data_IF_685743709480
#
_entry.id   IF_685743709480
#
_cell.length_a   1.000
_cell.length_b   1.000
_cell.length_c   1.000
_cell.angle_alpha   90.00
_cell.angle_beta   90.00
_cell.angle_gamma   90.00
#
_symmetry.space_group_name_H-M   'P 1'
#
loop_
_entity.id
_entity.type
_entity.pdbx_description
1 polymer ?
#
# COMPACT_ATOMS: atom_id res chain seq x y z
N UNK A 1 4.21 24.90 11.07
CA UNK A 1 4.21 23.89 11.52
C UNK A 1 3.43 22.73 10.41
N UNK A 2 5.07 21.94 9.63
CA UNK A 2 4.20 21.36 8.01
C UNK A 2 3.26 20.25 8.34
N UNK A 3 3.25 19.55 9.75
CA UNK A 3 2.63 18.28 9.88
C UNK A 3 0.93 18.95 9.94
N UNK A 4 0.77 20.13 10.33
CA UNK A 4 -0.84 20.46 10.37
C UNK A 4 -1.02 21.10 8.92
N UNK A 5 -0.30 21.75 8.18
CA UNK A 5 -0.70 22.27 6.96
C UNK A 5 -0.80 21.04 6.05
N UNK A 6 -0.06 19.52 5.57
CA UNK A 6 -0.67 18.36 4.78
C UNK A 6 -1.68 18.52 5.81
N UNK A 7 -2.14 18.04 6.92
CA UNK A 7 -3.35 17.27 7.30
C UNK A 7 -4.47 18.84 6.79
N UNK A 8 -4.57 19.93 6.60
CA UNK A 8 -5.41 20.76 6.46
C UNK A 8 -5.45 20.86 5.07
N UNK A 9 -4.27 20.46 3.76
CA UNK A 9 -4.20 20.59 2.94
C UNK A 9 -5.27 19.43 2.57
N UNK A 10 -5.27 18.23 3.07
CA UNK A 10 -6.12 16.88 2.40
C UNK A 10 -7.17 16.81 2.96
N UNK A 11 -7.66 17.50 3.88
CA UNK A 11 -8.87 17.91 4.42
C UNK A 11 -10.19 18.98 3.75
N UNK A 12 -9.00 20.01 3.30
CA UNK A 12 -9.87 21.02 2.43
C UNK A 12 -9.97 20.00 1.34
N UNK A 13 -9.17 19.23 0.40
CA UNK A 13 -9.02 18.54 -0.64
C UNK A 13 -10.76 17.59 -0.47
N UNK A 14 -10.17 16.59 0.62
CA UNK A 14 -11.41 15.76 0.83
C UNK A 14 -12.78 16.34 0.57
N UNK A 15 -12.70 17.26 1.34
CA UNK A 15 -14.34 18.46 1.62
C UNK A 15 -14.53 18.60 0.55
N UNK A 16 -13.44 19.52 -0.96
CA UNK A 16 -14.01 19.76 -2.61
C UNK A 16 -14.28 18.27 -3.01
N UNK A 17 -13.66 17.33 -2.60
CA UNK A 17 -14.27 16.65 -3.70
C UNK A 17 -15.50 15.71 -3.28
N UNK A 18 -15.88 16.03 -2.10
CA UNK A 18 -16.90 15.51 -1.70
C UNK A 18 -18.23 16.04 -2.13
N UNK A 19 -18.38 17.72 -2.01
CA UNK A 19 -19.31 18.69 -3.04
C UNK A 19 -18.68 17.68 -4.18
N UNK A 20 -18.16 17.21 -5.22
CA UNK A 20 -17.99 17.11 -6.36
C UNK A 20 -19.09 16.38 -6.63
N UNK A 21 -18.38 14.71 -5.56
CA UNK A 21 -19.24 13.73 -5.69
C UNK A 21 -20.66 13.79 -5.12
N UNK A 22 -21.57 14.67 -4.15
CA UNK A 22 -22.48 15.02 -4.07
C UNK A 22 -23.20 15.71 -5.61
N UNK A 23 -22.88 16.75 -6.14
CA UNK A 23 -23.16 17.01 -7.66
C UNK A 23 -23.28 16.54 -8.45
N UNK A 24 -22.27 15.54 -8.70
CA UNK A 24 -21.93 14.18 -9.60
C UNK A 24 -23.22 12.66 -9.73
N UNK A 25 -23.37 12.57 -8.24
CA UNK A 25 -23.61 11.55 -7.72
C UNK A 25 -24.90 11.29 -6.70
N UNK A 26 -25.12 12.93 -6.36
CA UNK A 26 -26.35 13.37 -5.41
C UNK A 26 -25.93 12.45 -4.08
N UNK A 27 -24.43 11.98 -4.12
CA UNK A 27 -24.04 11.48 -2.80
C UNK A 27 -23.92 12.07 -1.54
N UNK A 28 -23.96 12.00 -0.26
CA UNK A 28 -23.59 12.99 0.78
C UNK A 28 -22.28 11.84 1.30
N UNK A 29 -21.16 12.60 0.91
CA UNK A 29 -19.97 11.69 1.64
C UNK A 29 -19.71 12.88 2.59
N UNK A 30 -19.50 11.97 3.95
CA UNK A 30 -17.63 12.88 4.68
C UNK A 30 -17.14 11.57 5.97
N UNK A 31 -16.26 10.99 4.74
CA UNK A 31 -15.38 9.94 5.54
C UNK A 31 -14.63 10.37 6.41
N UNK A 32 -14.47 9.77 8.04
CA UNK A 32 -13.29 10.19 8.92
C UNK A 32 -11.81 9.73 7.96
N UNK A 33 -10.72 10.70 8.65
CA UNK A 33 -9.67 10.35 8.45
C UNK A 33 -8.79 9.88 9.66
N UNK A 34 -8.03 8.82 9.75
CA UNK A 34 -6.91 8.97 9.94
C UNK A 34 -4.89 8.82 9.55
N UNK A 35 -4.24 8.96 10.26
CA UNK A 35 -3.04 9.25 10.30
C UNK A 35 -2.01 8.23 10.42
N UNK A 36 -2.75 6.75 10.74
CA UNK A 36 -1.88 5.66 11.18
C UNK A 36 -1.13 5.08 10.62
N UNK A 37 -1.22 5.00 9.24
CA UNK A 37 -0.72 4.35 7.89
C UNK A 37 0.74 4.07 8.03
N UNK A 38 1.39 3.65 7.89
CA UNK A 38 2.98 3.31 7.32
C UNK A 38 3.52 2.55 6.16
N UNK A 39 4.61 2.48 6.01
CA UNK A 39 5.27 1.28 4.96
C UNK A 39 4.86 1.86 3.81
N UNK A 40 4.69 0.98 3.06
CA UNK A 40 4.47 1.19 1.43
C UNK A 40 2.88 1.53 0.98
N UNK A 41 1.89 1.80 1.56
CA UNK A 41 0.40 2.06 1.22
C UNK A 41 0.99 3.48 1.22
N UNK A 42 0.35 4.10 0.72
CA UNK A 42 -0.01 5.86 0.93
C UNK A 42 -1.10 6.04 1.46
N UNK A 43 -2.49 5.20 1.19
CA UNK A 43 -3.38 5.17 1.51
C UNK A 43 -4.47 3.72 1.54
N UNK A 44 -5.39 3.82 2.63
CA UNK A 44 -6.29 2.65 2.30
C UNK A 44 -7.68 3.25 2.87
N UNK A 45 -8.50 2.40 2.01
CA UNK A 45 -9.95 2.90 2.57
C UNK A 45 -10.69 2.00 2.86
N UNK A 46 -11.39 2.17 3.97
CA UNK A 46 -12.60 1.16 4.55
C UNK A 46 -13.79 1.94 4.28
N UNK A 47 -14.42 1.09 3.35
CA UNK A 47 -15.85 1.42 2.87
C UNK A 47 -16.84 1.45 3.58
N UNK A 48 -17.21 0.24 4.33
CA UNK A 48 -17.96 -0.17 5.72
C UNK A 48 -17.65 0.70 7.12
N UNK A 49 -16.58 1.64 7.24
CA UNK A 49 -16.78 2.34 8.49
C UNK A 49 -16.40 3.73 7.99
N UNK A 50 -16.75 3.86 6.27
CA UNK A 50 -16.51 5.05 5.95
C UNK A 50 -15.47 5.82 6.53
N UNK A 51 -14.20 5.13 6.47
CA UNK A 51 -12.54 6.14 7.27
C UNK A 51 -11.82 5.59 5.42
N UNK A 52 -11.02 6.50 5.66
CA UNK A 52 -9.82 6.95 4.73
C UNK A 52 -8.23 6.84 5.84
N UNK A 53 -7.68 6.04 5.76
CA UNK A 53 -6.49 6.22 6.74
C UNK A 53 -5.59 6.54 5.60
N UNK A 54 -4.31 7.72 6.12
CA UNK A 54 -3.14 8.16 5.38
C UNK A 54 -1.88 7.62 6.14
N UNK A 55 -1.10 7.51 4.98
CA UNK A 55 0.47 7.44 5.45
C UNK A 55 1.04 9.19 5.45
N UNK A 56 1.09 9.52 6.80
CA UNK A 56 1.82 10.98 6.62
C UNK A 56 3.22 11.11 6.48
N UNK A 57 4.26 9.79 6.56
CA UNK A 57 5.16 10.58 5.90
C UNK A 57 5.39 10.79 4.26
N UNK A 58 4.17 9.92 3.73
CA UNK A 58 4.75 9.82 2.11
C UNK A 58 3.86 11.42 2.05
N UNK A 59 2.70 11.54 2.75
CA UNK A 59 2.04 13.35 2.68
C UNK A 59 2.98 13.78 2.66
N UNK A 60 3.52 13.92 3.74
CA UNK A 60 4.48 15.01 3.78
C UNK A 60 6.10 15.17 3.10
N UNK A 61 6.41 14.02 2.32
CA UNK A 61 7.49 14.18 1.40
C UNK A 61 7.22 14.59 0.07
N UNK A 62 5.72 14.16 -0.35
CA UNK A 62 5.52 14.39 -1.82
C UNK A 62 3.99 15.38 -1.14
N UNK A 63 3.56 16.44 -0.83
CA UNK A 63 2.56 16.50 -0.60
C UNK A 63 1.56 16.84 -1.62
N UNK A 64 2.19 17.69 -2.86
CA UNK A 64 1.72 18.31 -3.67
C UNK A 64 0.82 16.83 -4.65
N UNK A 65 1.65 15.86 -4.91
CA UNK A 65 1.19 14.74 -5.66
C UNK A 65 0.09 13.74 -4.60
N UNK A 66 0.66 13.84 -3.56
CA UNK A 66 -0.27 13.19 -1.88
C UNK A 66 -2.00 13.91 -2.26
N UNK A 67 -1.72 14.95 -2.86
CA UNK A 67 -3.11 15.60 -2.84
C UNK A 67 -3.61 15.18 -3.77
N UNK A 68 -2.87 15.64 -4.84
CA UNK A 68 -3.73 15.94 -6.41
C UNK A 68 -4.10 14.27 -6.30
N UNK A 69 -3.01 12.99 -6.19
CA UNK A 69 -3.90 11.64 -6.23
C UNK A 69 -4.44 10.66 -5.39
N UNK A 70 -3.41 10.57 -3.98
CA UNK A 70 -3.94 9.80 -2.97
C UNK A 70 -5.17 9.96 -2.69
N UNK A 71 -5.55 11.57 -2.40
CA UNK A 71 -6.92 11.59 -1.89
C UNK A 71 -8.02 11.10 -2.43
N UNK A 72 -8.18 11.56 -3.51
CA UNK A 72 -8.80 11.35 -4.22
C UNK A 72 -9.16 9.45 -5.32
N UNK A 73 -7.75 9.20 -5.03
CA UNK A 73 -7.84 7.65 -4.56
C UNK A 73 -8.25 6.83 -3.61
N UNK A 74 -8.23 7.26 -2.45
CA UNK A 74 -9.07 6.29 -1.86
C UNK A 74 -10.37 6.79 -1.38
N UNK A 75 -10.78 8.12 -1.44
CA UNK A 75 -12.05 8.55 -1.94
C UNK A 75 -12.85 8.00 -2.61
N UNK A 76 -12.20 7.52 -3.59
CA UNK A 76 -12.99 7.30 -5.52
C UNK A 76 -13.31 5.64 -4.78
N UNK A 77 -12.69 4.85 -4.02
CA UNK A 77 -12.99 3.26 -3.39
C UNK A 77 -14.28 3.55 -2.68
N UNK A 78 -14.07 4.70 -1.74
CA UNK A 78 -15.65 4.68 -1.09
C UNK A 78 -17.12 5.51 -1.83
N UNK A 79 -16.80 5.95 -2.97
CA UNK A 79 -17.57 6.25 -3.63
C UNK A 79 -17.91 4.83 -4.98
N UNK A 80 -17.55 4.02 -5.27
CA UNK A 80 -17.74 3.50 -6.07
C UNK A 80 -17.89 2.11 -5.61
N UNK A 81 -18.08 1.44 -4.13
CA UNK A 81 -18.34 0.80 -2.99
C UNK A 81 -20.11 1.17 -3.16
N UNK A 82 -20.30 2.90 -2.56
CA UNK A 82 -21.55 3.13 -2.01
C UNK A 82 -22.50 2.79 -3.37
N UNK A 83 -21.69 3.38 -4.33
CA UNK A 83 -22.76 3.72 -5.30
C UNK A 83 -22.85 1.87 -6.39
N UNK A 84 -22.12 1.25 -6.33
CA UNK A 84 -21.97 -0.15 -6.88
C UNK A 84 -22.07 -1.27 -6.09
N UNK A 85 -22.08 -1.34 -5.03
CA UNK A 85 -21.88 -2.02 -4.32
C UNK A 85 -20.39 -3.30 -3.81
N UNK A 86 -19.89 -4.20 -3.21
CA UNK A 86 -18.77 -4.28 -2.96
C UNK A 86 -18.36 -5.50 -4.04
N UNK A 87 -19.52 -6.08 -5.40
CA UNK A 87 -18.68 -6.97 -5.81
C UNK A 87 -18.03 -6.42 -7.17
N UNK A 88 -16.95 -5.51 -7.06
CA UNK A 88 -16.70 -4.56 -7.93
C UNK A 88 -15.28 -4.90 -7.59
N UNK A 89 -14.30 -4.94 -8.80
CA UNK A 89 -12.62 -5.13 -8.53
C UNK A 89 -12.34 -3.64 -8.06
N UNK A 90 -11.29 -3.63 -7.09
CA UNK A 90 -10.86 -2.35 -6.46
C UNK A 90 -10.12 -1.33 -7.35
N UNK A 91 -9.87 -1.56 -8.51
CA UNK A 91 -8.90 -0.60 -9.64
C UNK A 91 -10.08 -1.00 -10.87
N UNK A 92 -11.19 -1.34 -10.64
CA UNK A 92 -11.60 -2.01 -12.20
C UNK A 92 -12.24 -0.76 -12.63
N UNK A 93 -12.98 -0.49 -13.58
CA UNK A 93 -14.10 0.19 -14.26
C UNK A 93 -14.54 1.39 -13.80
N UNK A 94 -15.00 1.23 -12.42
CA UNK A 94 -16.07 1.65 -11.90
C UNK A 94 -15.27 2.53 -10.69
N UNK A 95 -14.59 2.05 -10.49
CA UNK A 95 -13.13 3.02 -9.46
C UNK A 95 -12.79 3.86 -10.78
N UNK A 96 -12.24 3.84 -11.68
CA UNK A 96 -11.38 4.37 -12.92
C UNK A 96 -12.45 5.93 -13.25
N UNK A 97 -13.59 5.01 -13.54
CA UNK A 97 -14.69 6.18 -13.39
C UNK A 97 -14.94 7.22 -12.59
N UNK A 98 -15.04 6.89 -11.71
CA UNK A 98 -14.83 7.89 -10.03
C UNK A 98 -13.55 8.70 -10.18
N UNK A 99 -12.40 7.88 -10.59
CA UNK A 99 -11.22 8.62 -10.25
C UNK A 99 -11.46 9.80 -11.23
N UNK A 100 -11.45 9.63 -12.64
CA UNK A 100 -11.94 10.52 -13.89
C UNK A 100 -12.50 11.99 -13.46
N UNK A 101 -13.76 11.27 -13.01
CA UNK A 101 -14.81 12.62 -12.19
C UNK A 101 -14.39 13.42 -11.43
N UNK A 102 -13.37 12.98 -10.47
CA UNK A 102 -13.00 13.87 -9.54
C UNK A 102 -11.39 14.50 -10.09
N UNK A 103 -11.43 14.45 -11.24
CA UNK A 103 -10.49 14.99 -11.78
C UNK A 103 -8.92 14.25 -11.65
N UNK A 104 -8.82 12.99 -11.24
CA UNK A 104 -7.86 12.65 -11.27
C UNK A 104 -7.45 11.30 -11.86
N UNK A 105 -6.05 11.58 -12.20
CA UNK A 105 -5.55 10.40 -12.93
C UNK A 105 -5.61 8.61 -12.18
N UNK A 106 -6.63 8.11 -13.57
CA UNK A 106 -6.74 6.82 -12.83
C UNK A 106 -5.57 5.51 -12.69
N UNK A 107 -4.90 5.64 -11.75
CA UNK A 107 -3.72 5.12 -11.62
C UNK A 107 -4.03 4.21 -10.24
N UNK A 108 -3.70 3.09 -10.70
CA UNK A 108 -3.55 1.93 -9.37
C UNK A 108 -2.59 2.04 -8.20
N UNK A 109 -1.64 2.63 -8.89
CA UNK A 109 -0.33 2.50 -7.91
C UNK A 109 0.35 3.72 -7.56
N UNK A 110 0.92 4.13 -6.80
CA UNK A 110 1.62 4.90 -6.53
C UNK A 110 3.18 5.23 -7.21
N UNK A 111 4.27 6.22 -7.41
CA UNK A 111 5.57 6.04 -7.29
C UNK A 111 6.08 7.04 -6.46
N UNK A 112 5.67 6.86 -4.86
CA UNK A 112 6.44 7.03 -3.88
C UNK A 112 7.25 6.29 -3.74
N UNK A 113 8.78 6.76 -3.59
CA UNK A 113 10.13 6.11 -2.84
C UNK A 113 9.28 5.88 -1.43
N UNK A 114 9.71 4.55 -0.65
CA UNK A 114 8.97 4.30 0.48
C UNK A 114 10.20 3.98 1.92
N UNK A 115 10.26 3.96 2.31
CA UNK A 115 10.91 3.67 3.83
C UNK A 115 10.40 2.14 4.42
N UNK A 116 11.21 1.58 4.41
CA UNK A 116 10.44 0.04 5.14
C UNK A 116 10.36 0.14 6.54
N UNK A 117 9.00 -0.07 6.61
CA UNK A 117 8.65 -0.40 8.35
C UNK A 117 9.56 -1.27 8.58
N UNK A 118 10.11 -2.14 8.65
CA UNK A 118 10.49 -3.11 9.21
C UNK A 118 11.77 -3.76 8.23
N UNK A 119 13.04 -3.59 8.79
CA UNK A 119 14.22 -4.09 8.17
C UNK A 119 14.24 -5.73 8.15
N UNK A 120 14.01 -6.34 7.10
CA UNK A 120 13.85 -7.48 6.62
C UNK A 120 15.40 -8.15 6.87
N UNK A 121 15.24 -9.48 7.94
CA UNK A 121 16.06 -10.13 8.41
C UNK A 121 16.14 -11.24 7.39
N UNK A 122 17.40 -11.29 6.89
CA UNK A 122 17.61 -12.56 5.44
C UNK A 122 18.67 -13.41 6.48
N UNK A 123 18.37 -14.87 6.27
CA UNK A 123 19.70 -15.53 6.40
C UNK A 123 20.52 -16.26 5.36
N UNK A 124 21.49 -16.48 5.24
CA UNK A 124 21.93 -17.21 4.52
C UNK A 124 22.20 -18.24 4.67
N UNK A 125 21.83 -19.25 3.24
CA UNK A 125 21.80 -20.45 3.16
C UNK A 125 22.86 -20.96 2.11
N UNK A 126 23.16 -22.29 1.63
CA UNK A 126 23.79 -22.82 0.30
C UNK A 126 23.62 -24.08 -0.20
N UNK A 127 23.62 -24.57 -1.22
CA UNK A 127 23.25 -25.86 -1.54
C UNK A 127 25.04 -26.06 -2.03
N UNK A 128 25.18 -27.33 -3.01
CA UNK A 128 26.52 -27.77 -3.08
C UNK A 128 26.67 -27.23 -4.14
N UNK A 129 25.63 -26.64 -5.12
CA UNK A 129 26.60 -25.52 -6.56
C UNK A 129 27.58 -24.59 -5.78
N UNK A 130 29.33 -24.46 -6.49
CA UNK A 130 29.76 -23.98 -6.71
C UNK A 130 29.17 -22.45 -6.16
N UNK A 131 29.56 -21.25 -5.91
CA UNK A 131 29.44 -20.03 -5.12
C UNK A 131 27.99 -19.86 -4.79
N UNK A 132 27.57 -20.68 -4.16
CA UNK A 132 25.59 -20.88 -3.96
C UNK A 132 25.66 -20.21 -2.90
N UNK A 133 24.77 -19.01 -3.05
CA UNK A 133 23.95 -18.19 -2.11
C UNK A 133 22.81 -17.87 -2.16
N UNK A 134 21.72 -18.53 -0.98
CA UNK A 134 20.48 -18.42 -1.12
C UNK A 134 20.01 -17.54 0.17
N UNK A 135 19.45 -16.15 0.04
CA UNK A 135 18.84 -15.68 1.10
C UNK A 135 17.45 -15.62 1.60
N UNK A 136 17.54 -16.63 2.45
CA UNK A 136 16.22 -16.62 2.77
C UNK A 136 15.41 -16.24 4.31
N UNK A 137 14.50 -15.48 4.16
CA UNK A 137 13.31 -14.87 5.11
C UNK A 137 13.02 -15.74 6.45
N UNK A 138 12.80 -15.26 7.29
CA UNK A 138 12.72 -15.39 8.74
C UNK A 138 11.98 -16.67 8.85
N UNK A 139 10.26 -16.55 8.05
CA UNK A 139 9.98 -18.10 7.59
C UNK A 139 10.18 -18.95 6.97
N UNK A 140 11.08 -19.21 6.21
CA UNK A 140 11.97 -19.99 5.60
C UNK A 140 13.04 -20.79 6.25
N UNK A 141 13.75 -19.81 7.25
CA UNK A 141 14.74 -20.12 8.11
C UNK A 141 13.74 -20.61 9.31
N UNK A 142 12.83 -20.31 9.72
CA UNK A 142 12.19 -21.09 11.39
C UNK A 142 11.55 -22.53 10.63
N UNK A 143 11.14 -22.59 9.21
CA UNK A 143 10.84 -23.74 8.81
C UNK A 143 11.50 -24.71 8.81
N UNK A 144 12.86 -24.48 8.59
CA UNK A 144 14.41 -25.50 8.35
C UNK A 144 14.53 -25.81 9.37
N UNK A 145 14.47 -24.80 10.45
CA UNK A 145 15.02 -25.20 12.30
C UNK A 145 13.86 -26.13 12.83
N UNK A 146 12.66 -26.40 11.94
CA UNK A 146 11.56 -26.98 12.88
C UNK A 146 11.35 -28.16 11.86
N UNK A 147 12.77 -28.77 11.07
CA UNK A 147 12.60 -30.07 10.34
C UNK A 147 12.57 -29.80 8.94
N UNK A 148 11.66 -28.85 8.09
CA UNK A 148 11.26 -28.60 7.19
C UNK A 148 12.64 -28.70 6.26
N UNK A 149 12.97 -29.31 4.96
CA UNK A 149 13.59 -28.76 3.57
C UNK A 149 13.20 -27.96 2.94
N UNK A 150 14.21 -27.37 2.28
CA UNK A 150 14.49 -26.84 0.76
C UNK A 150 15.35 -27.05 -0.10
N UNK A 151 15.21 -27.70 -0.97
CA UNK A 151 16.19 -28.14 -2.08
C UNK A 151 16.62 -26.94 -3.36
N UNK A 152 17.82 -26.99 -3.78
CA UNK A 152 18.48 -26.38 -4.85
C UNK A 152 17.23 -27.20 -6.09
N UNK A 153 17.19 -26.29 -6.64
CA UNK A 153 16.73 -26.92 -8.00
C UNK A 153 17.70 -27.39 -8.53
N UNK A 154 18.83 -26.88 -9.09
CA UNK A 154 20.11 -27.65 -9.64
C UNK A 154 20.75 -28.86 -9.36
N UNK A 155 21.03 -29.05 -8.20
CA UNK A 155 22.26 -29.95 -7.54
C UNK A 155 20.95 -30.79 -6.67
N UNK A 156 19.73 -30.68 -6.15
CA UNK A 156 18.82 -31.52 -5.53
C UNK A 156 19.37 -31.89 -3.74
N UNK A 157 20.50 -30.73 -3.75
CA UNK A 157 20.71 -31.31 -2.14
C UNK A 157 20.12 -30.28 -1.99
N UNK A 158 20.04 -30.51 -0.09
CA UNK A 158 19.26 -30.00 0.85
C UNK A 158 19.85 -28.58 0.98
N UNK A 159 19.24 -27.42 1.34
CA UNK A 159 19.84 -25.83 1.61
C UNK A 159 20.20 -25.91 2.96
N UNK A 160 21.74 -25.44 3.70
CA UNK A 160 22.37 -25.42 4.64
C UNK A 160 22.57 -23.87 4.98
N UNK A 161 22.68 -23.86 6.32
CA UNK A 161 23.41 -22.65 6.86
C UNK A 161 24.57 -22.08 6.05
N UNK A 162 24.90 -21.02 5.59
CA UNK A 162 25.85 -20.35 4.57
C UNK A 162 26.70 -20.28 6.60
N UNK A 163 28.03 -20.42 7.07
CA UNK A 163 28.79 -20.06 8.11
C UNK A 163 29.65 -19.23 7.01
N UNK A 164 29.07 -18.10 8.34
CA UNK A 164 30.64 -16.89 7.86
C UNK A 164 32.01 -17.59 7.92
N UNK A 165 32.88 -17.56 6.51
CA UNK A 165 34.37 -17.67 6.30
C UNK A 165 34.94 -16.89 7.69
N UNK A 166 35.82 -17.01 8.64
CA UNK A 166 36.54 -16.31 9.66
C UNK A 166 37.75 -15.99 8.69
#
# INVERSE_FOLDING_TARGET
>A
NMVLEIEHRVQRKLEALCRVVQERYGMIMWPEMAWDLRGQAAGQANARRNLIRFNRELAERYPDEFVAQTVPHELAHLVAFKKFGGNIRPHGREWRAVMIALGAEPRRTHRYEVTPVRKLRLYAYQCHCPDSEYQLTAIRHNRIQRGHMYVCKRCLQPLEPKTAAY
#
